data_IF_932297731621
#
_entry.id   IF_932297731621
#
_cell.length_a   1.000
_cell.length_b   1.000
_cell.length_c   1.000
_cell.angle_alpha   90.00
_cell.angle_beta   90.00
_cell.angle_gamma   90.00
#
_symmetry.space_group_name_H-M   'P 1'
#
loop_
_entity.id
_entity.type
_entity.pdbx_description
1 polymer ?
#
# COMPACT_ATOMS: atom_id res chain seq x y z
N UNK A 1 -39.26 6.16 27.51
CA UNK A 1 -39.10 4.54 27.12
C UNK A 1 -37.88 4.55 25.93
N UNK A 2 -36.94 4.04 26.31
CA UNK A 2 -35.65 3.69 25.21
C UNK A 2 -36.39 2.88 24.58
N UNK A 3 -36.82 2.84 23.44
CA UNK A 3 -36.20 1.87 22.10
C UNK A 3 -35.15 1.01 22.24
N UNK A 4 -35.10 -0.49 22.86
CA UNK A 4 -34.08 -1.55 22.26
C UNK A 4 -34.38 -1.58 21.10
N UNK A 5 -33.16 -1.97 20.05
CA UNK A 5 -33.21 -2.62 18.90
C UNK A 5 -32.93 -4.01 19.28
N UNK A 6 -34.01 -5.08 19.19
CA UNK A 6 -34.03 -6.30 19.51
C UNK A 6 -33.49 -7.03 17.80
N UNK A 7 -32.80 -6.65 16.79
CA UNK A 7 -32.64 -7.10 15.95
C UNK A 7 -31.12 -7.81 16.42
N UNK A 8 -30.10 -8.25 15.05
CA UNK A 8 -28.74 -8.72 15.14
C UNK A 8 -28.07 -7.35 14.43
N UNK A 9 -26.73 -7.51 15.43
CA UNK A 9 -25.74 -6.28 15.27
C UNK A 9 -25.35 -6.14 14.11
N UNK A 10 -25.49 -7.38 13.20
CA UNK A 10 -25.05 -7.19 11.54
C UNK A 10 -26.18 -6.74 10.56
N UNK A 11 -27.35 -6.60 11.28
CA UNK A 11 -28.14 -5.22 10.27
C UNK A 11 -28.73 -4.51 10.85
N UNK A 12 -28.39 -4.08 12.55
CA UNK A 12 -28.40 -2.37 12.92
C UNK A 12 -28.18 -1.74 11.81
N UNK A 13 -26.58 -1.93 11.34
CA UNK A 13 -26.47 -0.69 10.45
C UNK A 13 -26.30 -0.82 9.18
N UNK A 14 -27.35 -0.43 8.67
CA UNK A 14 -27.72 -0.08 6.99
C UNK A 14 -27.16 1.00 6.24
N UNK A 15 -26.58 1.05 5.18
CA UNK A 15 -25.93 2.00 4.70
C UNK A 15 -26.80 3.37 5.01
N UNK A 16 -28.18 3.94 5.16
CA UNK A 16 -29.00 4.87 5.26
C UNK A 16 -28.68 5.54 6.57
N UNK A 17 -28.66 4.44 7.31
CA UNK A 17 -28.78 4.69 8.88
C UNK A 17 -27.22 4.92 9.20
N UNK A 18 -26.42 4.21 8.51
CA UNK A 18 -25.05 4.80 8.85
C UNK A 18 -24.76 6.55 7.97
N UNK A 19 -25.74 6.54 6.88
CA UNK A 19 -25.67 7.88 6.41
C UNK A 19 -26.02 9.15 7.31
N UNK A 20 -26.75 8.86 8.29
CA UNK A 20 -27.69 9.26 8.85
C UNK A 20 -26.79 9.89 9.80
N UNK A 21 -26.23 8.80 11.10
CA UNK A 21 -25.54 9.07 11.85
C UNK A 21 -24.21 9.49 11.49
N UNK A 22 -23.52 9.57 10.33
CA UNK A 22 -21.98 9.68 10.06
C UNK A 22 -22.42 11.14 9.34
N UNK A 23 -23.80 11.92 9.06
CA UNK A 23 -23.70 13.42 8.51
C UNK A 23 -24.17 14.23 9.56
N UNK A 24 -24.49 13.66 11.09
CA UNK A 24 -24.90 14.24 12.35
C UNK A 24 -23.77 14.08 13.23
N UNK A 25 -23.05 13.54 13.18
CA UNK A 25 -22.17 13.12 14.87
C UNK A 25 -20.53 13.27 14.02
N UNK A 26 -20.47 12.86 13.08
CA UNK A 26 -19.02 12.72 12.64
C UNK A 26 -18.29 14.07 12.78
N UNK A 27 -18.84 15.50 12.49
CA UNK A 27 -18.13 16.82 12.02
C UNK A 27 -18.02 17.29 13.89
N UNK A 28 -18.62 16.57 15.05
CA UNK A 28 -18.93 17.01 16.21
C UNK A 28 -17.44 15.88 17.12
N UNK A 29 -17.16 14.73 16.49
CA UNK A 29 -16.01 14.16 17.03
C UNK A 29 -14.46 15.16 17.07
N UNK A 30 -14.01 15.43 18.48
CA UNK A 30 -13.30 16.67 18.10
C UNK A 30 -11.84 15.78 18.06
N UNK A 31 -10.51 16.04 17.59
CA UNK A 31 -9.31 15.60 17.04
C UNK A 31 -8.57 14.57 18.02
N UNK A 32 -8.79 14.97 19.59
CA UNK A 32 -8.63 13.94 20.48
C UNK A 32 -9.09 12.72 20.68
N UNK A 33 -9.83 12.63 20.17
CA UNK A 33 -11.17 11.85 20.23
C UNK A 33 -11.30 10.39 18.88
N UNK A 34 -10.45 11.28 17.78
CA UNK A 34 -10.06 10.54 16.69
C UNK A 34 -10.08 9.14 16.45
N UNK A 35 -8.88 9.03 17.61
CA UNK A 35 -8.00 7.85 17.08
C UNK A 35 -9.14 6.67 18.07
N UNK A 36 -9.71 6.88 19.07
CA UNK A 36 -10.83 6.08 19.89
C UNK A 36 -12.10 5.99 18.92
N UNK A 37 -12.64 6.99 17.78
CA UNK A 37 -13.61 6.74 16.96
C UNK A 37 -13.20 5.89 15.46
N UNK A 38 -12.30 6.17 15.12
CA UNK A 38 -11.77 5.31 14.09
C UNK A 38 -11.60 3.80 14.37
N UNK A 39 -10.93 3.64 16.10
CA UNK A 39 -11.34 2.13 16.33
C UNK A 39 -12.73 1.61 16.45
N UNK A 40 -13.69 2.53 16.93
CA UNK A 40 -14.84 1.48 17.05
C UNK A 40 -15.16 1.79 15.48
N UNK A 41 -14.93 2.59 14.41
CA UNK A 41 -15.58 2.72 13.59
C UNK A 41 -15.20 1.56 12.39
N UNK A 42 -14.04 0.82 12.77
CA UNK A 42 -13.26 -0.13 12.33
C UNK A 42 -13.80 -1.27 12.87
N UNK A 43 -14.29 -1.95 14.23
CA UNK A 43 -15.01 -2.80 14.81
C UNK A 43 -16.45 -2.85 14.34
N UNK A 44 -16.76 -1.70 14.87
CA UNK A 44 -18.50 -1.90 14.03
C UNK A 44 -18.60 -2.33 12.57
N UNK A 45 -17.26 -2.46 11.78
CA UNK A 45 -17.44 -2.41 10.23
C UNK A 45 -17.52 -4.15 9.85
N UNK A 46 -16.65 -4.91 10.93
CA UNK A 46 -15.75 -6.02 11.15
C UNK A 46 -17.38 -6.90 11.01
N UNK A 47 -18.50 -6.44 12.24
CA UNK A 47 -19.98 -6.77 12.11
C UNK A 47 -20.85 -6.53 11.06
N UNK A 48 -20.46 -5.59 10.12
CA UNK A 48 -21.54 -5.03 8.93
C UNK A 48 -21.81 -6.39 8.09
N UNK A 49 -23.19 -6.27 7.98
CA UNK A 49 -22.96 -6.79 6.54
C UNK A 49 -22.44 -6.32 5.48
N UNK A 50 -21.51 -7.05 4.22
CA UNK A 50 -20.57 -6.99 3.74
C UNK A 50 -21.27 -6.06 2.31
N UNK A 51 -22.29 -6.34 1.72
CA UNK A 51 -23.10 -5.43 1.19
C UNK A 51 -22.97 -3.74 1.38
N UNK A 52 -23.39 -3.43 2.88
CA UNK A 52 -23.61 -2.51 3.49
C UNK A 52 -22.23 -1.61 4.07
N UNK A 53 -21.22 -2.47 3.97
CA UNK A 53 -19.72 -2.69 4.44
C UNK A 53 -19.25 -1.44 3.63
N UNK A 54 -19.44 -2.15 2.21
CA UNK A 54 -18.94 -1.68 1.03
C UNK A 54 -19.16 -0.40 0.44
N UNK A 55 -20.60 -0.05 0.75
CA UNK A 55 -21.52 1.39 0.95
C UNK A 55 -20.63 2.55 1.64
N UNK A 56 -20.66 2.06 2.55
CA UNK A 56 -20.24 2.57 3.76
C UNK A 56 -18.93 3.57 3.42
N UNK A 57 -17.70 2.00 3.12
CA UNK A 57 -16.43 2.19 2.98
C UNK A 57 -16.17 3.34 1.74
N UNK A 58 -17.02 3.44 0.89
CA UNK A 58 -17.67 3.95 -0.25
C UNK A 58 -17.17 5.85 -0.24
N UNK A 59 -18.45 5.70 0.98
CA UNK A 59 -19.14 7.25 1.75
C UNK A 59 -17.40 7.47 2.30
N UNK A 60 -17.08 6.75 3.22
CA UNK A 60 -15.76 7.26 4.03
C UNK A 60 -14.55 8.20 3.30
N UNK A 61 -14.14 6.93 2.36
CA UNK A 61 -13.11 7.53 1.41
C UNK A 61 -13.54 8.85 0.17
N UNK A 62 -14.69 9.26 0.30
CA UNK A 62 -15.02 10.08 -0.78
C UNK A 62 -15.47 11.50 0.50
N UNK A 63 -15.38 10.79 1.68
CA UNK A 63 -15.55 12.37 2.80
C UNK A 63 -13.71 12.82 2.47
N UNK A 64 -13.89 14.34 2.17
CA UNK A 64 -12.81 14.94 1.73
C UNK A 64 -12.10 15.54 3.57
N UNK A 65 -13.39 15.79 4.30
CA UNK A 65 -12.99 16.12 6.02
C UNK A 65 -12.23 14.90 6.55
N UNK A 66 -12.92 13.65 6.46
CA UNK A 66 -12.57 12.80 7.25
C UNK A 66 -11.14 12.03 7.11
N UNK A 67 -11.08 11.89 5.18
CA UNK A 67 -9.38 11.25 4.84
C UNK A 67 -8.41 12.46 5.44
N UNK A 68 -8.93 14.01 4.83
CA UNK A 68 -7.93 15.04 5.63
C UNK A 68 -7.38 14.85 7.61
N UNK A 69 -8.66 14.97 7.97
CA UNK A 69 -7.89 14.56 9.49
C UNK A 69 -7.68 13.11 9.84
N UNK A 70 -7.76 12.15 9.02
CA UNK A 70 -6.73 11.03 9.10
C UNK A 70 -5.75 11.01 8.66
N UNK A 71 -5.47 11.98 7.58
CA UNK A 71 -4.08 12.08 7.17
C UNK A 71 -3.30 12.99 8.32
N UNK A 72 -3.79 13.86 8.78
CA UNK A 72 -3.36 14.72 9.84
C UNK A 72 -3.12 14.06 11.53
N UNK A 73 -3.89 12.88 11.29
CA UNK A 73 -3.59 12.50 12.72
C UNK A 73 -2.15 10.88 12.27
N UNK A 74 -2.55 10.77 11.28
CA UNK A 74 -1.06 9.92 11.07
C UNK A 74 0.18 10.91 10.94
N UNK A 75 -0.02 12.18 10.47
CA UNK A 75 1.39 12.94 10.30
C UNK A 75 1.87 13.16 11.83
N UNK A 76 0.35 13.83 12.75
CA UNK A 76 0.75 13.90 14.00
C UNK A 76 1.72 12.51 14.93
N UNK A 77 1.01 11.48 14.29
CA UNK A 77 1.36 10.05 15.25
C UNK A 77 3.29 9.79 14.68
N UNK A 78 3.41 10.45 13.59
CA UNK A 78 4.73 10.01 12.62
C UNK A 78 5.78 10.61 13.44
N UNK A 79 5.60 12.37 13.60
CA UNK A 79 5.90 12.29 14.55
C UNK A 79 6.44 12.66 16.07
N UNK A 80 5.12 12.41 16.16
CA UNK A 80 5.02 12.03 17.65
C UNK A 80 5.70 10.59 18.29
N UNK A 81 6.10 9.94 17.28
CA UNK A 81 6.35 8.37 17.29
C UNK A 81 7.83 8.29 17.78
N UNK A 82 8.64 9.51 18.30
CA UNK A 82 9.87 9.13 19.20
C UNK A 82 9.19 9.11 21.00
N UNK A 83 7.86 8.84 21.14
CA UNK A 83 7.08 9.02 22.62
C UNK A 83 6.55 7.99 23.12
N UNK A 84 5.80 7.21 22.29
CA UNK A 84 5.28 5.96 22.56
C UNK A 84 5.56 4.92 23.00
N UNK A 85 5.06 4.79 24.20
CA UNK A 85 4.75 2.89 24.64
C UNK A 85 3.50 2.54 24.19
N UNK A 86 3.37 1.25 23.44
CA UNK A 86 2.36 1.06 23.62
C UNK A 86 1.39 1.33 22.09
N UNK A 87 1.42 1.04 21.19
CA UNK A 87 0.82 1.59 19.97
C UNK A 87 -0.33 1.00 19.16
N UNK A 88 -1.11 1.56 19.21
CA UNK A 88 -2.63 1.00 18.71
C UNK A 88 -2.23 1.06 17.15
N UNK A 89 -2.45 -0.61 16.46
CA UNK A 89 -2.24 -0.78 14.88
C UNK A 89 -3.28 -1.02 14.44
N UNK A 90 -4.77 -0.88 15.19
CA UNK A 90 -6.39 -0.75 14.71
C UNK A 90 -6.54 -0.01 13.32
N UNK A 91 -5.55 1.46 13.46
CA UNK A 91 -5.82 2.23 12.72
C UNK A 91 -5.01 1.82 11.27
N UNK A 92 -4.32 1.37 10.94
CA UNK A 92 -3.71 0.59 10.25
C UNK A 92 -4.78 -0.44 9.63
N UNK A 93 -5.56 -1.35 10.22
CA UNK A 93 -6.57 -2.13 9.90
C UNK A 93 -7.60 -1.13 9.31
N UNK A 94 -7.83 -0.09 9.88
CA UNK A 94 -9.00 0.92 9.27
C UNK A 94 -8.83 1.06 7.56
N UNK A 95 -7.46 1.85 7.44
CA UNK A 95 -6.68 2.45 6.14
C UNK A 95 -6.73 1.05 5.09
N UNK A 96 -6.34 -0.25 5.29
CA UNK A 96 -5.94 -1.19 5.02
C UNK A 96 -7.68 -1.83 4.35
N UNK A 97 -9.01 -1.64 4.90
CA UNK A 97 -10.18 -1.65 4.86
C UNK A 97 -10.75 -0.61 3.47
N UNK A 98 -10.19 0.50 4.15
CA UNK A 98 -10.24 1.88 3.34
C UNK A 98 -9.87 1.70 1.97
N UNK A 99 -8.66 1.10 1.59
CA UNK A 99 -7.91 0.68 0.46
C UNK A 99 -8.55 0.21 -0.52
N UNK A 100 -9.43 -0.84 -0.19
CA UNK A 100 -10.19 -1.66 -1.18
C UNK A 100 -11.21 -0.58 -1.85
N UNK A 101 -11.61 0.31 -1.31
CA UNK A 101 -12.61 1.81 -2.11
C UNK A 101 -12.19 2.99 -2.32
N UNK A 102 -10.73 2.97 -1.85
CA UNK A 102 -9.69 4.39 -2.31
C UNK A 102 -10.01 4.11 -3.95
N UNK A 103 -10.63 5.14 -4.17
CA UNK A 103 -10.08 5.30 -6.19
C UNK A 103 -11.71 4.70 -6.85
N UNK A 104 -11.86 3.68 -6.38
CA UNK A 104 -12.88 2.25 -6.37
C UNK A 104 -14.14 3.20 -7.33
N UNK A 105 -14.47 4.28 -7.04
CA UNK A 105 -15.38 5.18 -7.17
C UNK A 105 -15.06 6.34 -8.07
N UNK A 106 -13.89 6.75 -8.25
CA UNK A 106 -13.65 7.05 -9.30
C UNK A 106 -13.67 6.64 -10.66
N UNK A 107 -13.52 5.01 -10.55
CA UNK A 107 -13.61 4.45 -11.75
C UNK A 107 -14.61 3.98 -12.15
N UNK A 108 -15.70 3.75 -10.85
CA UNK A 108 -17.49 3.23 -11.06
C UNK A 108 -17.98 4.58 -11.70
N UNK A 109 -17.58 5.66 -11.59
CA UNK A 109 -18.96 6.92 -12.09
C UNK A 109 -18.25 7.70 -12.43
N UNK A 110 -18.79 8.39 -13.62
CA UNK A 110 -18.76 9.23 -14.62
C UNK A 110 -18.75 10.49 -14.04
N UNK A 111 -17.32 11.39 -13.71
CA UNK A 111 -17.03 12.00 -13.27
C UNK A 111 -16.90 12.98 -12.26
N UNK A 112 -17.73 13.09 -11.32
CA UNK A 112 -18.49 13.85 -10.08
C UNK A 112 -18.20 13.58 -8.92
N UNK A 113 -16.57 12.77 -9.06
CA UNK A 113 -16.14 12.12 -8.12
C UNK A 113 -15.94 13.28 -7.18
N UNK A 114 -15.60 13.21 -5.53
CA UNK A 114 -15.45 13.93 -4.88
C UNK A 114 -13.59 14.39 -4.94
N UNK A 115 -13.04 15.14 -4.41
CA UNK A 115 -12.03 15.66 -4.30
C UNK A 115 -10.60 14.60 -2.96
N UNK A 116 -10.82 13.62 -3.09
CA UNK A 116 -10.11 12.67 -2.35
C UNK A 116 -8.84 11.83 -2.47
N UNK A 117 -8.59 11.80 -3.81
CA UNK A 117 -7.93 11.24 -4.71
C UNK A 117 -6.04 11.57 -3.82
N UNK A 118 -5.80 12.75 -3.79
CA UNK A 118 -4.29 13.01 -3.04
C UNK A 118 -4.69 12.65 -1.85
N UNK A 119 -5.36 12.93 -0.90
CA UNK A 119 -6.07 12.61 0.50
C UNK A 119 -5.64 11.27 0.55
N UNK A 120 -6.07 10.18 -0.05
CA UNK A 120 -6.03 8.89 -0.25
C UNK A 120 -4.59 8.65 -0.34
N UNK A 121 -3.56 8.74 -1.49
CA UNK A 121 -2.96 8.78 -1.74
C UNK A 121 -1.49 9.46 0.02
N UNK A 122 -2.13 10.65 0.11
CA UNK A 122 -1.25 11.26 1.22
C UNK A 122 -1.18 10.15 2.67
N UNK A 123 -2.24 9.50 2.45
CA UNK A 123 -2.84 8.49 3.87
C UNK A 123 -1.71 7.50 3.58
N UNK A 124 -2.01 6.85 2.51
CA UNK A 124 -0.91 5.60 2.19
C UNK A 124 0.81 6.23 1.90
N UNK A 125 0.98 6.89 1.72
CA UNK A 125 2.18 7.63 1.88
C UNK A 125 2.68 7.99 3.49
N UNK A 126 1.92 8.34 4.08
CA UNK A 126 2.29 8.30 5.38
C UNK A 126 2.50 6.76 6.04
N UNK A 127 1.47 5.90 5.99
CA UNK A 127 1.65 4.64 6.15
C UNK A 127 2.81 3.56 5.27
N UNK A 128 3.35 4.25 4.14
CA UNK A 128 4.73 3.91 3.64
C UNK A 128 5.83 4.10 4.60
N UNK A 129 5.97 5.34 5.31
CA UNK A 129 6.80 5.80 5.90
C UNK A 129 6.86 4.60 6.74
N UNK A 130 5.84 4.75 7.60
CA UNK A 130 5.91 4.22 8.89
C UNK A 130 6.40 2.39 8.59
N UNK A 131 6.08 1.61 7.33
CA UNK A 131 6.56 0.38 7.02
C UNK A 131 8.24 0.64 7.22
N UNK A 132 8.85 1.41 6.74
CA UNK A 132 10.11 1.67 6.83
C UNK A 132 11.30 2.26 8.12
N UNK A 133 10.80 2.75 8.78
CA UNK A 133 10.92 2.74 10.27
C UNK A 133 10.75 1.67 11.32
N UNK A 134 11.72 1.68 12.00
CA UNK A 134 12.24 0.58 13.27
C UNK A 134 11.11 0.76 14.40
N UNK A 135 9.85 -0.22 14.30
CA UNK A 135 9.08 0.34 16.05
C UNK A 135 8.27 -0.36 15.78
N UNK A 136 6.85 -0.67 16.71
CA UNK A 136 5.69 -1.42 16.95
C UNK A 136 5.22 -1.32 15.80
N UNK A 137 4.63 -0.05 15.37
CA UNK A 137 4.08 0.08 13.90
C UNK A 137 4.33 -0.78 13.12
N UNK A 138 5.77 -0.92 12.68
CA UNK A 138 6.53 -1.49 11.72
C UNK A 138 5.58 -2.25 10.59
N UNK A 139 5.53 -3.54 11.81
CA UNK A 139 4.49 -4.48 10.88
C UNK A 139 3.11 -4.22 10.20
N UNK A 140 2.19 -3.38 11.42
CA UNK A 140 1.00 -3.18 10.91
C UNK A 140 1.28 -2.62 9.13
N UNK A 141 2.15 -1.17 9.57
CA UNK A 141 2.16 -0.47 8.39
C UNK A 141 2.45 -1.16 7.13
N UNK A 142 3.49 -1.94 7.11
CA UNK A 142 4.20 -3.38 6.13
C UNK A 142 2.63 -3.91 5.67
N UNK A 143 2.21 -4.25 6.70
CA UNK A 143 0.82 -5.17 6.18
C UNK A 143 -0.45 -4.67 5.13
N UNK A 144 -0.41 -3.69 6.18
CA UNK A 144 -1.55 -2.40 5.38
C UNK A 144 -1.06 -1.83 4.06
N UNK A 145 0.13 -1.58 4.07
CA UNK A 145 0.87 -1.33 2.24
C UNK A 145 0.58 -2.69 1.44
N UNK A 146 0.63 -3.76 2.28
CA UNK A 146 0.47 -5.23 1.23
C UNK A 146 -0.94 -5.73 0.98
N UNK A 147 -2.02 -5.03 2.05
CA UNK A 147 -3.08 -4.69 1.61
C UNK A 147 -3.54 -4.06 0.71
N UNK A 148 -3.07 -2.69 0.55
CA UNK A 148 -3.66 -1.60 -0.50
C UNK A 148 -3.28 -2.08 -1.66
N UNK A 149 -1.54 -2.27 -1.92
CA UNK A 149 -1.48 -3.28 -3.18
C UNK A 149 -1.77 -4.32 -3.39
N UNK A 150 -3.15 -4.83 -2.88
CA UNK A 150 -3.48 -6.19 -2.81
C UNK A 150 -5.01 -5.62 -3.62
N UNK A 151 -5.33 -4.47 -3.07
CA UNK A 151 -6.53 -4.25 -3.57
C UNK A 151 -7.03 -2.94 -4.78
N UNK A 152 -5.80 -2.68 -4.74
CA UNK A 152 -4.58 -1.70 -6.61
C UNK A 152 -4.92 -3.06 -7.46
N UNK A 153 -4.14 -4.24 -7.56
CA UNK A 153 -4.27 -5.22 -8.01
C UNK A 153 -5.51 -5.75 -8.54
N UNK A 154 -6.33 -5.73 -7.81
CA UNK A 154 -7.95 -5.89 -8.82
C UNK A 154 -8.15 -5.15 -9.07
N UNK A 155 -8.19 -3.31 -9.26
CA UNK A 155 -8.82 -2.81 -9.63
C UNK A 155 -7.86 -2.32 -10.71
N UNK A 156 -6.52 -3.05 -10.68
CA UNK A 156 -5.94 -3.14 -12.43
C UNK A 156 -6.54 -4.00 -13.37
N UNK A 157 -7.08 -5.17 -12.59
CA UNK A 157 -7.41 -6.31 -12.94
C UNK A 157 -8.81 -5.47 -13.65
N UNK A 158 -9.61 -5.63 -13.18
CA UNK A 158 -11.25 -4.79 -13.76
C UNK A 158 -10.77 -3.94 -14.73
N UNK A 159 -9.93 -2.69 -14.69
CA UNK A 159 -9.40 -2.07 -16.05
C UNK A 159 -8.68 -2.29 -17.00
N UNK A 160 -8.21 -3.68 -17.10
CA UNK A 160 -7.90 -4.26 -18.24
C UNK A 160 -8.42 -5.22 -18.44
N UNK A 161 -9.68 -5.92 -17.81
CA UNK A 161 -11.09 -6.33 -17.95
C UNK A 161 -11.76 -5.14 -18.97
N UNK A 162 -12.09 -4.41 -18.73
CA UNK A 162 -12.29 -2.95 -19.31
C UNK A 162 -11.76 -2.09 -20.64
N UNK A 163 -10.38 -2.57 -20.46
CA UNK A 163 -10.01 -1.65 -21.95
C UNK A 163 -9.40 -0.70 -21.50
N UNK A 164 -9.22 0.09 -20.34
CA UNK A 164 -8.82 0.97 -20.14
C UNK A 164 -7.07 1.08 -20.48
N UNK A 165 -6.62 1.85 -20.94
CA UNK A 165 -5.52 1.72 -21.50
C UNK A 165 -4.76 1.99 -20.19
N UNK A 166 -3.38 1.15 -20.34
CA UNK A 166 -2.22 1.44 -18.86
C UNK A 166 -1.44 2.52 -19.58
N UNK A 167 -0.84 2.71 -18.42
CA UNK A 167 0.04 3.98 -18.21
C UNK A 167 1.34 3.71 -19.42
N UNK A 168 2.07 4.50 -20.15
CA UNK A 168 3.04 4.06 -21.15
C UNK A 168 4.07 4.37 -20.01
N UNK A 169 5.76 3.86 -20.59
CA UNK A 169 6.63 4.11 -19.79
C UNK A 169 6.96 5.69 -19.49
N UNK A 170 6.99 6.10 -21.04
CA UNK A 170 7.03 7.90 -21.00
C UNK A 170 6.01 8.57 -20.08
N UNK A 171 4.62 8.19 -19.68
CA UNK A 171 3.64 8.80 -19.06
C UNK A 171 4.13 8.69 -17.39
N UNK A 172 4.88 8.10 -17.00
CA UNK A 172 5.36 7.68 -15.27
C UNK A 172 6.17 8.82 -14.37
N UNK A 173 7.39 9.38 -15.35
CA UNK A 173 7.52 10.41 -14.61
C UNK A 173 6.15 11.70 -13.93
N UNK A 174 5.70 11.85 -15.36
CA UNK A 174 4.86 12.73 -15.43
C UNK A 174 3.45 12.66 -14.13
N UNK A 175 3.38 10.98 -14.00
CA UNK A 175 2.60 10.95 -13.33
C UNK A 175 2.66 10.89 -11.70
N UNK A 176 4.01 10.73 -11.01
CA UNK A 176 4.43 10.72 -9.88
C UNK A 176 4.20 11.88 -9.44
N UNK A 177 4.93 13.10 -10.70
CA UNK A 177 4.77 14.67 -10.31
C UNK A 177 3.14 15.27 -9.91
N UNK A 178 2.48 14.53 -11.00
CA UNK A 178 1.02 14.79 -10.41
C UNK A 178 0.35 13.88 -9.50
N UNK A 179 0.79 13.02 -9.03
CA UNK A 179 0.59 12.21 -8.01
C UNK A 179 0.53 13.17 -6.38
N UNK A 180 1.62 13.65 -6.42
CA UNK A 180 2.30 14.67 -5.48
C UNK A 180 1.51 16.15 -5.43
N UNK A 181 0.49 16.13 -6.42
CA UNK A 181 0.04 17.04 -6.31
C UNK A 181 -1.58 17.27 -5.65
N UNK A 182 -1.99 18.19 -5.03
CA UNK A 182 -3.06 18.61 -3.89
C UNK A 182 -4.10 18.10 -4.71
N UNK A 183 -4.42 18.47 -5.53
CA UNK A 183 -5.49 18.50 -7.02
C UNK A 183 -5.06 16.82 -7.32
N UNK A 184 -4.31 16.05 -7.45
CA UNK A 184 -4.53 14.80 -8.17
C UNK A 184 -5.87 14.40 -7.54
N UNK A 185 -6.41 13.90 -9.39
CA UNK A 185 -7.38 12.95 -9.93
C UNK A 185 -6.93 11.79 -10.20
N UNK A 186 -7.55 11.00 -10.06
CA UNK A 186 -6.90 9.34 -10.95
C UNK A 186 -8.19 9.64 -12.31
N UNK A 187 -9.03 10.11 -11.80
CA UNK A 187 -10.05 9.87 -13.16
C UNK A 187 -10.41 9.05 -13.86
N UNK A 188 -10.45 9.03 -15.24
CA UNK A 188 -10.24 8.05 -16.39
C UNK A 188 -9.03 6.98 -16.53
N UNK A 189 -7.71 7.67 -15.77
CA UNK A 189 -6.72 7.27 -15.88
C UNK A 189 -6.61 5.43 -15.07
N UNK A 190 -5.77 4.59 -15.86
CA UNK A 190 -5.13 3.31 -15.63
C UNK A 190 -5.10 3.43 -14.10
N UNK A 191 -5.69 2.46 -13.02
CA UNK A 191 -4.91 2.33 -11.79
C UNK A 191 -3.52 1.75 -11.53
N UNK A 192 -2.93 1.61 -12.44
CA UNK A 192 -1.70 0.95 -12.56
C UNK A 192 -0.87 1.96 -12.05
N UNK A 193 -0.77 3.00 -12.39
CA UNK A 193 -0.18 4.28 -11.73
C UNK A 193 -0.13 4.47 -10.11
N UNK A 194 -1.03 3.98 -9.42
CA UNK A 194 -1.40 3.85 -7.93
C UNK A 194 -0.66 2.53 -7.77
N UNK A 195 -0.91 1.73 -8.17
CA UNK A 195 -0.15 0.36 -8.16
C UNK A 195 1.16 0.58 -7.86
N UNK A 196 1.46 1.32 -8.91
CA UNK A 196 3.35 1.64 -9.13
C UNK A 196 4.12 2.57 -8.32
N UNK A 197 3.11 3.57 -7.85
CA UNK A 197 3.43 4.17 -6.89
C UNK A 197 3.76 3.74 -5.31
N UNK A 198 2.83 2.38 -5.41
CA UNK A 198 3.21 2.07 -4.12
C UNK A 198 4.05 0.28 -4.47
N UNK A 199 4.35 0.08 -5.48
CA UNK A 199 5.69 -0.75 -5.69
C UNK A 199 7.01 0.15 -5.74
N UNK A 200 6.83 0.92 -6.17
CA UNK A 200 8.51 1.70 -6.82
C UNK A 200 8.20 3.15 -6.09
N UNK A 201 7.22 3.57 -5.61
CA UNK A 201 7.28 4.70 -5.03
C UNK A 201 8.19 5.18 -3.36
N UNK A 202 8.46 5.92 -3.23
CA UNK A 202 8.81 6.42 -1.24
C UNK A 202 8.14 7.74 -1.53
N UNK A 203 7.31 7.97 -0.37
CA UNK A 203 7.05 9.20 0.40
C UNK A 203 8.15 9.75 0.72
N UNK A 204 8.66 10.86 0.82
CA UNK A 204 8.94 11.63 1.86
C UNK A 204 8.41 12.53 2.53
N UNK A 205 6.76 12.62 2.89
CA UNK A 205 6.10 13.58 3.69
C UNK A 205 5.22 14.64 2.80
N UNK A 206 6.16 14.39 1.84
CA UNK A 206 5.32 15.90 0.60
C UNK A 206 5.15 15.30 -0.33
N UNK A 207 5.85 14.49 -0.65
CA UNK A 207 5.71 13.90 -2.39
C UNK A 207 6.14 12.59 -2.50
N UNK A 208 5.54 11.50 -3.62
CA UNK A 208 6.01 10.76 -4.22
C UNK A 208 7.16 10.71 -5.09
N UNK A 209 8.13 10.12 -4.25
CA UNK A 209 9.34 9.80 -5.86
C UNK A 209 9.28 8.50 -6.15
N UNK A 210 9.86 8.77 -7.43
CA UNK A 210 9.97 7.50 -7.86
C UNK A 210 11.26 6.11 -8.24
N UNK A 211 11.61 4.60 -7.42
CA UNK A 211 13.19 4.28 -7.25
C UNK A 211 12.42 3.70 -8.49
N UNK A 212 13.57 3.30 -8.92
CA UNK A 212 13.98 2.54 -9.96
C UNK A 212 14.36 0.85 -9.60
N UNK A 213 13.97 0.84 -8.82
CA UNK A 213 13.45 -0.91 -8.14
C UNK A 213 12.28 -1.05 -7.52
N UNK A 214 11.42 -2.38 -7.68
CA UNK A 214 10.75 -2.47 -6.31
C UNK A 214 10.97 -3.19 -5.33
N UNK A 215 10.65 -2.70 -4.08
CA UNK A 215 11.28 -3.55 -2.52
C UNK A 215 10.21 -4.48 -2.57
N UNK A 216 9.36 -5.26 -3.16
CA UNK A 216 9.03 -6.07 -3.53
C UNK A 216 9.78 -7.45 -3.78
N UNK A 217 9.69 -8.32 -2.82
CA UNK A 217 10.19 -9.50 -2.80
C UNK A 217 10.40 -10.40 -4.61
N UNK A 218 10.89 -10.68 -5.50
CA UNK A 218 11.11 -11.59 -6.15
C UNK A 218 10.82 -12.72 -6.04
N UNK A 219 9.57 -13.33 -7.03
CA UNK A 219 9.17 -14.69 -6.86
C UNK A 219 10.09 -15.67 -7.90
N UNK A 220 10.24 -15.32 -8.63
CA UNK A 220 11.20 -15.99 -10.10
C UNK A 220 12.91 -14.61 -9.71
N UNK A 221 13.78 -15.63 -10.65
CA UNK A 221 15.18 -15.16 -10.38
C UNK A 221 14.67 -14.12 -11.57
N UNK A 222 14.50 -13.94 -12.88
CA UNK A 222 14.34 -13.45 -13.96
C UNK A 222 13.27 -12.09 -13.74
N UNK A 223 13.45 -11.02 -14.59
CA UNK A 223 13.30 -9.70 -14.64
C UNK A 223 11.46 -9.37 -14.58
N UNK A 224 10.93 -10.56 -14.71
CA UNK A 224 9.03 -10.33 -14.76
C UNK A 224 9.18 -10.73 -12.78
N UNK A 225 9.98 -10.99 -12.17
CA UNK A 225 9.37 -10.36 -10.52
C UNK A 225 10.56 -9.38 -10.15
N UNK A 226 11.03 -8.47 -10.76
CA UNK A 226 12.06 -7.77 -10.62
C UNK A 226 12.08 -6.35 -10.86
N UNK A 227 11.51 -6.35 -12.53
CA UNK A 227 11.09 -5.62 -13.03
C UNK A 227 9.97 -4.47 -12.79
N UNK A 228 9.64 -3.35 -12.18
CA UNK A 228 8.72 -2.48 -12.12
C UNK A 228 7.28 -2.80 -13.43
N UNK A 229 7.85 -2.63 -14.47
CA UNK A 229 6.99 -2.74 -15.58
C UNK A 229 6.20 -3.57 -15.45
N UNK A 230 6.32 -4.79 -15.03
CA UNK A 230 5.52 -5.95 -14.72
C UNK A 230 4.39 -5.40 -14.18
N UNK A 231 4.28 -4.19 -13.24
CA UNK A 231 2.71 -3.60 -13.03
C UNK A 231 1.88 -2.88 -13.99
N UNK A 232 2.53 -2.95 -14.76
CA UNK A 232 2.00 -2.01 -16.60
C UNK A 232 1.11 -3.03 -17.15
N UNK A 233 1.29 -4.48 -17.22
CA UNK A 233 0.79 -5.70 -17.94
C UNK A 233 -0.01 -6.53 -17.50
N UNK A 234 -0.88 -7.00 -18.05
CA UNK A 234 -2.09 -7.93 -17.09
C UNK A 234 -1.72 -9.14 -16.65
N UNK A 235 -0.54 -9.87 -17.87
CA UNK A 235 -0.12 -11.24 -17.48
C UNK A 235 1.00 -10.54 -16.38
N UNK A 236 1.89 -9.34 -16.06
CA UNK A 236 2.77 -8.76 -14.84
C UNK A 236 1.83 -8.34 -13.72
N UNK A 237 0.82 -8.43 -13.73
CA UNK A 237 0.00 -8.31 -12.41
C UNK A 237 0.18 -9.79 -11.48
N UNK A 238 -0.24 -10.74 -12.35
CA UNK A 238 0.16 -12.56 -11.60
C UNK A 238 1.49 -12.68 -10.54
N UNK A 239 2.62 -11.77 -11.02
CA UNK A 239 3.58 -11.60 -10.89
C UNK A 239 3.65 -10.92 -9.19
N UNK A 240 3.25 -9.56 -9.39
CA UNK A 240 3.04 -8.73 -9.12
C UNK A 240 2.47 -9.22 -7.40
N UNK A 241 1.49 -9.42 -7.85
CA UNK A 241 0.47 -10.32 -6.66
C UNK A 241 0.92 -11.24 -6.01
N UNK A 242 2.39 -12.25 -6.95
CA UNK A 242 2.71 -12.96 -6.37
C UNK A 242 4.05 -12.38 -5.61
N UNK A 243 4.33 -11.51 -5.30
CA UNK A 243 6.27 -10.88 -4.91
C UNK A 243 4.94 -10.10 -4.11
N UNK A 244 4.35 -9.38 -3.81
CA UNK A 244 3.52 -8.88 -2.85
C UNK A 244 3.10 -10.08 -1.39
N UNK A 245 2.66 -11.18 -2.14
CA UNK A 245 1.85 -12.41 -0.83
C UNK A 245 3.73 -12.75 -0.44
N UNK A 246 4.48 -12.81 -1.12
CA UNK A 246 5.90 -12.97 -0.50
C UNK A 246 6.69 -12.05 -0.02
N UNK A 247 6.54 -10.73 -0.25
CA UNK A 247 6.68 -9.77 0.60
C UNK A 247 5.91 -10.12 2.02
N UNK A 248 5.08 -10.06 1.91
CA UNK A 248 3.79 -10.19 3.23
C UNK A 248 4.22 -11.20 3.91
N UNK A 249 4.65 -11.94 3.71
CA UNK A 249 5.06 -13.17 4.30
C UNK A 249 6.75 -13.18 4.99
N UNK A 250 7.18 -12.71 4.63
CA UNK A 250 8.16 -12.14 5.05
C UNK A 250 8.45 -11.01 5.93
N UNK A 251 7.86 -9.65 5.54
CA UNK A 251 7.75 -8.86 6.97
C UNK A 251 6.72 -9.89 8.52
N UNK A 252 5.91 -10.33 8.21
CA UNK A 252 5.65 -11.90 8.95
C UNK A 252 5.78 -12.52 9.83
N UNK A 253 7.34 -13.17 8.87
CA UNK A 253 8.36 -14.23 9.41
C UNK A 253 9.60 -13.50 10.20
N UNK A 254 9.82 -12.16 9.82
CA UNK A 254 10.62 -11.38 10.41
C UNK A 254 10.54 -10.29 11.42
N UNK A 255 9.31 -9.75 11.84
CA UNK A 255 8.99 -9.29 12.81
C UNK A 255 9.16 -9.85 14.11
N UNK A 256 9.02 -8.94 15.28
CA UNK A 256 9.31 -9.41 16.55
C UNK A 256 7.78 -9.78 17.25
N UNK A 257 7.83 -10.58 18.19
CA UNK A 257 6.47 -11.31 18.60
C UNK A 257 6.12 -10.23 18.99
N UNK A 258 6.64 -8.91 20.03
CA UNK A 258 5.90 -7.86 19.90
C UNK A 258 4.90 -7.25 18.81
N UNK A 259 5.60 -6.93 17.88
CA UNK A 259 4.92 -6.55 16.60
C UNK A 259 3.97 -7.33 16.17
N UNK A 260 4.59 -8.55 15.77
CA UNK A 260 3.49 -9.98 15.87
C UNK A 260 1.65 -10.38 17.04
N UNK A 261 2.09 -9.85 18.08
CA UNK A 261 1.04 -9.57 19.14
C UNK A 261 0.21 -8.79 18.77
N UNK A 262 1.06 -7.15 17.97
CA UNK A 262 0.23 -6.19 17.89
C UNK A 262 -0.80 -6.01 16.95
N UNK A 263 -0.54 -6.87 15.53
CA UNK A 263 -1.30 -7.20 14.35
C UNK A 263 -2.69 -7.84 15.04
N UNK A 264 -3.55 -7.80 15.83
CA UNK A 264 -4.62 -7.60 16.25
C UNK A 264 -5.45 -7.24 16.04
N UNK A 265 -6.92 -7.78 15.14
CA UNK A 265 -8.01 -6.85 14.39
C UNK A 265 -7.73 -6.71 12.50
N UNK A 266 -6.37 -6.70 12.53
CA UNK A 266 -6.51 -6.60 10.77
C UNK A 266 -6.53 -7.66 10.36
N UNK A 267 -7.63 -8.09 9.47
CA UNK A 267 -8.29 -9.30 8.76
C UNK A 267 -7.44 -9.84 7.59
N UNK A 268 -6.64 -9.95 8.04
CA UNK A 268 -5.20 -9.71 6.83
C UNK A 268 -5.04 -10.98 6.38
N UNK A 269 -5.32 -12.43 6.65
CA UNK A 269 -5.10 -13.47 6.54
C UNK A 269 -6.42 -13.93 5.64
N UNK A 270 -7.94 -13.23 5.74
CA UNK A 270 -8.64 -13.31 4.77
C UNK A 270 -8.14 -13.19 3.35
N UNK A 271 -6.99 -11.81 3.18
CA UNK A 271 -6.62 -11.52 2.10
C UNK A 271 -5.22 -12.58 1.99
N UNK A 272 -4.94 -12.86 2.45
CA UNK A 272 -3.69 -14.56 2.37
C UNK A 272 -4.34 -15.29 1.61
N UNK A 273 -5.58 -15.72 1.82
CA UNK A 273 -6.01 -16.36 1.50
C UNK A 273 -7.04 -16.49 0.39
N UNK A 274 -7.14 -15.01 -0.04
CA UNK A 274 -8.42 -15.11 -1.24
C UNK A 274 -7.16 -14.24 -2.14
N UNK A 275 -5.87 -13.93 -2.11
CA UNK A 275 -5.32 -13.31 -3.44
C UNK A 275 -4.99 -14.43 -4.77
N UNK A 276 -4.73 -15.47 -4.09
CA UNK A 276 -4.92 -17.19 -4.52
C UNK A 276 -6.06 -17.22 -5.99
N UNK A 277 -7.41 -16.45 -5.07
CA UNK A 277 -8.40 -16.65 -6.03
C UNK A 277 -8.66 -15.45 -6.65
N UNK A 278 -8.19 -14.51 -6.57
CA UNK A 278 -8.29 -13.37 -7.34
C UNK A 278 -7.31 -13.33 -8.44
N UNK A 279 -5.94 -13.87 -8.27
CA UNK A 279 -5.15 -14.15 -9.28
C UNK A 279 -4.52 -15.59 -9.36
N UNK A 280 -5.54 -16.64 -10.35
CA UNK A 280 -5.24 -18.18 -10.31
C UNK A 280 -4.32 -18.29 -11.29
N UNK A 281 -3.57 -18.91 -11.20
CA UNK A 281 -2.32 -19.25 -12.11
C UNK A 281 -3.21 -20.20 -13.08
N UNK A 282 -2.93 -18.92 -14.73
CA UNK A 282 -3.12 -19.59 -15.64
C UNK A 282 -2.64 -20.20 -16.15
N UNK A 283 -2.52 -21.49 -16.95
CA UNK A 283 -1.49 -22.54 -16.77
C UNK A 283 0.20 -21.74 -17.80
N UNK A 284 -0.56 -20.99 -18.26
CA UNK A 284 0.74 -20.07 -18.98
C UNK A 284 1.38 -19.14 -18.66
N UNK A 285 1.17 -18.96 -17.04
CA UNK A 285 2.26 -18.29 -16.55
C UNK A 285 3.45 -19.00 -16.75
N UNK A 286 4.79 -18.98 -16.92
CA UNK A 286 5.59 -20.03 -16.98
C UNK A 286 6.19 -19.61 -15.51
N UNK A 287 6.46 -20.99 -15.21
CA UNK A 287 7.06 -21.05 -13.70
C UNK A 287 8.29 -21.40 -14.40
N UNK A 288 9.04 -20.69 -13.77
CA UNK A 288 10.45 -20.13 -13.88
C UNK A 288 11.55 -20.30 -12.42
N UNK A 289 12.58 -20.23 -12.77
CA UNK A 289 13.15 -20.77 -12.02
C UNK A 289 13.61 -19.88 -10.54
N UNK A 290 13.03 -20.33 -9.23
CA UNK A 290 12.79 -19.45 -7.97
C UNK A 290 13.86 -18.38 -7.70
N UNK A 291 13.40 -17.56 -7.35
CA UNK A 291 14.62 -16.09 -6.78
C UNK A 291 15.39 -17.14 -5.81
N UNK A 292 16.59 -16.34 -4.98
CA UNK A 292 17.65 -17.16 -4.27
C UNK A 292 16.95 -16.34 -2.97
N UNK A 293 16.03 -14.80 -3.27
CA UNK A 293 15.41 -14.13 -1.72
C UNK A 293 14.54 -15.28 -1.78
N UNK A 294 13.58 -16.58 -2.18
CA UNK A 294 12.59 -17.20 -2.24
C UNK A 294 13.18 -18.23 -1.43
N UNK A 295 14.39 -18.39 -2.26
CA UNK A 295 14.78 -19.82 -1.80
C UNK A 295 14.93 -20.22 0.32
N UNK A 296 16.14 -18.65 0.16
CA UNK A 296 16.57 -18.15 1.75
C UNK A 296 15.19 -18.28 2.37
N UNK A 297 13.85 -17.22 2.34
CA UNK A 297 12.63 -17.64 3.17
C UNK A 297 12.09 -18.98 3.34
N UNK A 298 12.12 -20.16 2.34
CA UNK A 298 11.91 -21.40 2.75
C UNK A 298 12.58 -21.93 3.41
N UNK A 299 14.30 -21.49 3.78
CA UNK A 299 15.16 -22.25 4.27
C UNK A 299 14.76 -21.39 5.80
N UNK A 300 14.43 -20.34 5.90
CA UNK A 300 14.57 -19.18 7.44
C UNK A 300 12.98 -19.90 8.38
N UNK A 301 12.25 -20.43 7.43
CA UNK A 301 10.82 -21.17 7.64
C UNK A 301 10.84 -22.29 7.95
N UNK A 302 12.03 -22.92 7.74
CA UNK A 302 12.68 -24.51 8.39
C UNK A 302 11.64 -25.28 7.01
N UNK A 303 11.26 -25.04 5.73
CA UNK A 303 10.75 -25.72 4.51
C UNK A 303 11.26 -26.32 3.35
N UNK A 304 13.12 -26.69 4.06
CA UNK A 304 14.03 -27.01 3.39
C UNK A 304 13.21 -28.01 2.47
N UNK A 305 12.56 -29.18 2.51
CA UNK A 305 12.37 -29.94 1.95
C UNK A 305 11.29 -29.82 0.89
N UNK A 306 10.97 -28.60 0.65
CA UNK A 306 10.09 -27.98 -0.21
C UNK A 306 10.97 -27.56 -1.65
N UNK A 307 12.51 -27.72 -1.68
CA UNK A 307 13.37 -26.96 -2.29
C UNK A 307 13.66 -28.96 -3.27
N UNK A 308 13.50 -29.61 -2.64
CA UNK A 308 13.65 -30.80 -3.45
C UNK A 308 12.80 -31.66 -4.38
N UNK A 309 13.31 -32.13 -5.38
CA UNK A 309 12.90 -32.47 -6.86
C UNK A 309 11.75 -33.67 -6.35
N UNK A 310 10.10 -33.37 -6.59
CA UNK A 310 9.38 -34.09 -6.60
C UNK A 310 8.36 -33.63 -4.95
N UNK A 311 8.77 -32.68 -4.68
CA UNK A 311 8.49 -32.44 -3.13
C UNK A 311 7.08 -32.29 -3.30
N UNK A 312 6.05 -33.01 -2.63
CA UNK A 312 4.56 -32.12 -2.44
C UNK A 312 4.23 -30.91 -1.49
N UNK A 313 4.88 -30.65 -1.24
CA UNK A 313 4.77 -29.29 -0.51
C UNK A 313 4.02 -29.63 0.85
N UNK A 314 4.06 -31.16 1.37
CA UNK A 314 2.97 -31.11 2.37
C UNK A 314 3.82 -31.09 4.16
N UNK A 315 5.32 -31.33 3.88
CA UNK A 315 6.08 -31.06 5.18
C UNK A 315 5.94 -29.87 5.70
N UNK A 316 5.66 -30.62 7.30
CA UNK A 316 5.55 -29.00 8.10
C UNK A 316 7.08 -28.12 8.28
N UNK A 317 7.11 -26.95 8.69
CA UNK A 317 8.08 -26.22 9.34
C UNK A 317 9.37 -27.02 10.27
N UNK A 318 10.33 -27.25 10.14
CA UNK A 318 11.11 -27.89 11.08
C UNK A 318 11.55 -27.01 12.59
N UNK A 319 11.34 -27.43 12.99
CA UNK A 319 11.79 -26.86 14.54
C UNK A 319 13.06 -25.83 14.41
N UNK A 320 13.05 -24.79 14.44
CA UNK A 320 13.59 -23.41 14.44
C UNK A 320 12.73 -22.12 14.62
N UNK A 321 13.72 -21.21 15.05
CA UNK A 321 13.61 -19.68 14.94
C UNK A 321 11.57 -19.08 15.39
N UNK A 322 11.42 -19.74 13.87
CA UNK A 322 10.17 -19.38 13.31
C UNK A 322 8.76 -20.34 13.88
N UNK A 323 9.24 -21.43 14.63
CA UNK A 323 8.36 -22.52 14.58
C UNK A 323 7.13 -22.38 15.07
N UNK A 324 7.25 -21.97 16.69
CA UNK A 324 6.04 -21.62 17.50
C UNK A 324 5.28 -20.89 16.55
N UNK A 325 5.50 -19.97 15.78
CA UNK A 325 4.62 -18.70 15.20
C UNK A 325 4.41 -19.55 13.70
N UNK A 326 4.86 -20.44 13.06
CA UNK A 326 3.98 -20.80 11.83
C UNK A 326 3.17 -21.77 12.20
N UNK A 327 3.31 -22.69 13.41
CA UNK A 327 2.66 -23.42 13.57
C UNK A 327 1.74 -23.45 14.71
N UNK A 328 1.78 -22.69 15.42
CA UNK A 328 0.73 -22.32 16.51
C UNK A 328 -0.02 -21.49 16.50
N UNK A 329 0.23 -19.95 15.86
CA UNK A 329 -0.45 -18.86 15.30
C UNK A 329 -1.54 -19.01 13.92
N UNK A 330 -2.54 -18.46 14.05
CA UNK A 330 -3.70 -18.39 12.48
C UNK A 330 -2.43 -17.77 11.38
N UNK A 331 -1.97 -16.61 11.79
CA UNK A 331 -1.28 -15.73 11.31
C UNK A 331 -0.31 -16.48 10.33
N UNK A 332 0.88 -17.52 10.96
CA UNK A 332 2.00 -17.90 11.07
C UNK A 332 1.37 -19.52 9.89
N UNK A 333 -0.02 -19.65 10.39
CA UNK A 333 -0.58 -21.01 9.39
C UNK A 333 -0.72 -20.29 8.15
N UNK A 334 -1.26 -19.20 8.27
CA UNK A 334 -1.49 -18.56 6.41
C UNK A 334 -0.50 -18.35 5.78
N UNK A 335 0.68 -17.35 6.60
CA UNK A 335 2.22 -17.47 5.47
C UNK A 335 2.47 -19.00 5.74
N UNK A 336 2.43 -20.28 5.99
CA UNK A 336 2.72 -21.58 5.57
C UNK A 336 1.88 -21.99 4.55
N UNK A 337 0.60 -21.73 4.10
CA UNK A 337 -0.59 -21.84 3.19
C UNK A 337 0.11 -20.87 1.89
N UNK A 338 0.74 -19.57 2.44
CA UNK A 338 0.91 -19.09 1.29
C UNK A 338 2.38 -19.11 0.72
N UNK A 339 3.13 -19.58 1.14
CA UNK A 339 4.61 -19.91 0.56
C UNK A 339 4.08 -21.19 0.03
N UNK A 340 3.68 -22.31 0.52
CA UNK A 340 3.04 -23.93 -0.57
C UNK A 340 2.46 -23.05 -1.65
N UNK A 341 1.52 -22.23 -1.93
CA UNK A 341 1.40 -21.85 -3.09
C UNK A 341 1.90 -20.84 -3.43
N UNK A 342 2.94 -20.76 -3.82
CA UNK A 342 4.10 -20.06 -3.92
C UNK A 342 5.39 -20.72 -4.95
N UNK A 343 5.11 -21.76 -3.54
CA UNK A 343 6.25 -23.15 -4.34
C UNK A 343 5.45 -23.99 -5.31
N UNK A 344 4.44 -23.41 -5.75
CA UNK A 344 3.74 -24.75 -6.80
C UNK A 344 3.98 -23.90 -7.81
N UNK A 345 4.01 -22.28 -7.53
CA UNK A 345 4.25 -21.57 -8.95
C UNK A 345 6.05 -21.25 -9.67
N UNK A 346 6.77 -22.13 -8.84
CA UNK A 346 8.10 -21.98 -9.43
C UNK A 346 8.95 -23.05 -10.15
N UNK A 347 9.78 -23.39 -10.60
CA UNK A 347 10.35 -24.81 -10.99
C UNK A 347 11.88 -24.33 -10.06
N UNK A 348 11.68 -26.14 -8.62
CA UNK A 348 13.11 -25.67 -8.23
C UNK A 348 13.91 -26.39 -8.84
N UNK A 349 13.76 -27.41 -9.58
CA UNK A 349 14.63 -27.96 -10.56
C UNK A 349 15.90 -27.43 -11.58
N UNK A 350 14.80 -26.24 -11.79
CA UNK A 350 15.77 -24.85 -12.55
C UNK A 350 16.55 -24.20 -11.85
N UNK A 351 16.61 -24.25 -10.65
CA UNK A 351 17.72 -23.51 -9.87
C UNK A 351 18.95 -24.30 -9.43
N UNK A 352 18.87 -25.58 -9.41
CA UNK A 352 20.15 -26.33 -9.54
C UNK A 352 20.99 -26.42 -10.33
N UNK A 353 20.42 -26.47 -11.81
CA UNK A 353 21.59 -26.45 -13.09
C UNK A 353 22.19 -24.94 -13.23
N UNK A 354 21.59 -23.74 -12.72
CA UNK A 354 22.27 -22.55 -12.85
C UNK A 354 23.40 -22.32 -11.32
N UNK A 355 23.50 -23.26 -10.51
CA UNK A 355 24.18 -22.87 -9.31
C UNK A 355 25.64 -23.67 -9.67
N UNK A 356 25.23 -24.65 -10.59
CA UNK A 356 26.27 -25.23 -10.89
C UNK A 356 27.72 -24.35 -11.31
N UNK A 357 29.00 -24.35 -11.06
CA UNK A 357 29.46 -23.45 -11.13
C UNK A 357 30.10 -23.69 -12.59
N UNK A 358 30.57 -22.36 -13.21
CA UNK A 358 30.72 -22.99 -14.88
C UNK A 358 31.86 -23.86 -14.82
N UNK A 359 31.46 -24.95 -15.87
CA UNK A 359 32.69 -26.32 -15.73
C UNK A 359 33.46 -25.23 -16.56
N UNK A 360 35.02 -25.92 -15.91
CA UNK A 360 36.35 -24.85 -16.23
C UNK A 360 37.08 -24.33 -17.43
N UNK A 361 36.23 -25.53 -17.97
CA UNK A 361 36.19 -25.68 -19.79
C UNK A 361 35.69 -24.33 -20.92
N UNK A 362 34.93 -23.54 -19.42
CA UNK A 362 33.66 -22.54 -20.11
C UNK A 362 34.80 -21.10 -19.61
N UNK A 363 35.61 -21.32 -18.74
CA UNK A 363 36.09 -20.01 -18.44
C UNK A 363 37.14 -19.21 -19.45
N UNK A 364 36.86 -19.34 -20.78
CA UNK A 364 37.89 -18.55 -21.99
C UNK A 364 37.13 -17.75 -22.75
N UNK A 365 35.58 -18.17 -22.49
CA UNK A 365 34.84 -17.63 -23.27
C UNK A 365 33.71 -16.28 -22.76
N UNK A 366 34.04 -16.41 -21.60
CA UNK A 366 33.54 -15.00 -20.26
C UNK A 366 34.54 -13.90 -20.87
N UNK A 367 35.63 -13.62 -21.58
CA UNK A 367 37.02 -12.83 -21.26
C UNK A 367 36.31 -11.44 -22.32
N UNK A 368 35.46 -11.79 -23.09
CA UNK A 368 35.32 -10.51 -24.09
C UNK A 368 33.85 -9.23 -24.27
N UNK A 369 33.48 -9.38 -22.79
CA UNK A 369 32.21 -8.45 -22.37
C UNK A 369 32.89 -7.64 -21.92
N UNK A 370 33.92 -6.75 -22.33
CA UNK A 370 34.58 -5.84 -21.51
C UNK A 370 33.14 -4.54 -21.39
N UNK A 371 32.69 -4.27 -19.97
CA UNK A 371 31.65 -2.95 -19.87
C UNK A 371 32.45 -1.73 -20.78
N UNK A 372 31.32 -1.08 -21.76
CA UNK A 372 31.53 0.51 -22.23
C UNK A 372 31.94 1.10 -21.80
N UNK A 373 33.09 2.16 -22.13
CA UNK A 373 33.78 3.36 -21.14
C UNK A 373 32.46 4.20 -20.60
N UNK A 374 31.14 3.90 -20.87
CA UNK A 374 29.87 4.97 -20.07
C UNK A 374 29.37 4.03 -19.07
N UNK A 375 29.29 2.62 -19.33
CA UNK A 375 28.81 2.38 -18.13
C UNK A 375 29.91 1.61 -17.58
N UNK A 376 31.05 1.82 -17.16
CA UNK A 376 32.20 1.98 -16.36
C UNK A 376 32.07 3.64 -15.27
N UNK A 377 32.08 4.17 -16.42
CA UNK A 377 32.10 5.76 -15.70
C UNK A 377 30.30 5.65 -14.76
N UNK A 378 29.27 5.02 -15.26
CA UNK A 378 28.14 4.94 -14.39
C UNK A 378 28.17 4.15 -12.83
N UNK A 379 29.01 3.16 -13.22
CA UNK A 379 29.48 2.35 -11.64
C UNK A 379 30.62 3.19 -11.13
N UNK A 380 31.36 3.69 -11.58
CA UNK A 380 32.66 4.47 -10.77
C UNK A 380 31.58 5.61 -9.80
N UNK A 381 30.60 6.25 -10.62
CA UNK A 381 30.32 7.15 -9.92
C UNK A 381 29.09 7.02 -8.57
N UNK A 382 28.64 5.79 -8.74
CA UNK A 382 27.75 5.37 -7.41
C UNK A 382 28.86 4.76 -6.51
N UNK A 383 29.95 3.79 -6.65
CA UNK A 383 30.57 3.57 -5.61
C UNK A 383 31.68 4.66 -4.73
N UNK A 384 31.66 5.94 -5.65
CA UNK A 384 32.47 6.99 -4.52
C UNK A 384 31.60 7.81 -3.73
N UNK A 385 30.68 7.18 -4.05
CA UNK A 385 29.20 7.76 -2.68
C UNK A 385 28.85 7.00 -1.26
N UNK A 386 29.58 5.69 -1.54
CA UNK A 386 29.06 4.57 -0.39
C UNK A 386 30.60 4.06 0.56
N UNK A 387 31.41 4.63 -0.08
CA UNK A 387 32.42 4.64 1.26
C UNK A 387 33.22 5.51 1.92
N UNK A 388 32.23 5.56 3.06
CA UNK A 388 32.46 6.51 4.24
C UNK A 388 31.26 6.72 4.96
N UNK A 389 30.15 5.81 5.88
CA UNK A 389 29.45 6.29 6.85
C UNK A 389 29.70 5.99 8.28
N UNK A 390 30.42 7.41 8.54
CA UNK A 390 30.47 7.30 10.01
C UNK A 390 29.22 7.26 10.99
N UNK A 391 29.70 6.60 11.87
CA UNK A 391 28.28 6.51 12.96
C UNK A 391 28.08 8.16 13.50
N UNK A 392 27.25 8.92 12.99
CA UNK A 392 27.11 10.37 13.24
C UNK A 392 26.38 10.21 14.49
N UNK A 393 26.34 10.06 15.59
CA UNK A 393 25.67 11.23 16.64
C UNK A 393 25.13 12.39 15.97
N UNK A 394 23.27 12.35 16.17
CA UNK A 394 22.99 13.01 15.05
C UNK A 394 22.55 14.46 16.45
N UNK A 395 23.33 15.42 16.41
CA UNK A 395 23.38 16.68 17.45
C UNK A 395 21.86 17.22 16.71
N UNK A 396 20.58 17.75 17.30
CA UNK A 396 20.04 18.61 16.48
C UNK A 396 19.98 19.11 16.36
N UNK A 397 19.27 19.76 14.52
CA UNK A 397 19.55 21.20 14.07
C UNK A 397 17.65 21.44 13.71
N UNK A 398 17.56 23.27 14.05
CA UNK A 398 15.99 24.03 14.37
C UNK A 398 15.73 23.97 12.70
N UNK A 399 16.29 23.36 11.65
CA UNK A 399 15.74 23.30 10.70
C UNK A 399 14.33 23.02 9.98
N UNK A 400 13.48 22.37 10.49
CA UNK A 400 12.01 21.97 10.35
C UNK A 400 10.92 23.33 11.15
N UNK A 401 11.65 24.02 12.69
CA UNK A 401 11.06 25.08 12.64
C UNK A 401 10.95 26.14 12.18
N UNK A 402 12.04 26.36 11.18
CA UNK A 402 12.35 27.83 10.35
C UNK A 402 11.53 27.47 9.32
N UNK A 403 11.40 26.42 8.22
CA UNK A 403 10.38 25.80 7.52
C UNK A 403 8.99 26.03 7.71
N UNK A 404 8.80 25.62 8.88
CA UNK A 404 6.97 25.59 9.51
C UNK A 404 6.49 27.37 9.88
N UNK A 405 7.52 28.02 10.44
CA UNK A 405 7.19 29.67 10.34
C UNK A 405 7.04 30.36 8.92
N UNK A 406 7.95 29.85 8.24
CA UNK A 406 8.05 30.67 7.01
C UNK A 406 6.62 30.43 6.08
N UNK A 407 6.30 29.28 6.34
CA UNK A 407 4.83 29.05 5.36
C UNK A 407 3.54 29.16 6.12
N UNK A 408 3.52 29.34 7.76
CA UNK A 408 2.43 30.41 8.22
C UNK A 408 2.51 31.73 7.78
N UNK A 409 3.83 32.44 7.80
CA UNK A 409 4.06 33.63 7.12
C UNK A 409 3.11 33.93 5.97
N UNK A 410 3.75 33.02 4.85
CA UNK A 410 3.28 32.96 3.56
C UNK A 410 1.62 32.68 3.35
N UNK A 411 1.10 32.76 4.50
CA UNK A 411 -0.52 32.17 4.94
C UNK A 411 -0.85 33.41 5.02
N UNK A 412 -0.72 33.99 6.06
CA UNK A 412 -0.99 35.59 6.36
C UNK A 412 -0.93 36.54 5.33
N UNK A 413 0.07 36.59 4.67
CA UNK A 413 0.16 37.51 3.82
C UNK A 413 -0.60 37.64 2.79
N UNK A 414 -1.52 36.58 2.42
CA UNK A 414 -2.24 36.42 1.53
C UNK A 414 -3.64 36.98 1.62
N UNK A 415 -3.92 36.62 2.74
CA UNK A 415 -5.41 37.33 3.64
C UNK A 415 -5.79 38.93 3.53
N UNK A 416 -4.66 39.72 3.78
CA UNK A 416 -4.50 40.96 3.50
C UNK A 416 -4.55 41.88 2.53
N UNK A 417 -4.17 41.16 1.40
CA UNK A 417 -4.43 41.91 0.29
C UNK A 417 -5.60 41.99 -0.75
N UNK A 418 -7.12 41.45 -0.39
CA UNK A 418 -8.00 41.73 -0.82
C UNK A 418 -9.14 42.56 -0.06
N UNK A 419 -8.80 43.53 0.16
CA UNK A 419 -9.99 44.84 0.34
C UNK A 419 -10.60 45.54 -1.09
N UNK A 420 -11.49 45.78 -1.25
CA UNK A 420 -12.40 46.46 -1.82
C UNK A 420 -12.06 46.44 -3.17
N UNK A 421 -13.33 45.62 -3.84
CA UNK A 421 -13.91 46.65 -5.28
C UNK A 421 -15.26 46.23 -5.11
N UNK A 422 -16.03 46.90 -4.79
CA UNK A 422 -17.80 47.18 -4.28
C UNK A 422 -18.14 47.63 -5.92
N UNK A 423 -19.09 46.31 -6.59
CA UNK A 423 -19.68 46.47 -7.71
C UNK A 423 -20.95 46.75 -7.50
N UNK A 424 -21.16 48.02 -7.93
CA UNK A 424 -22.66 48.59 -7.64
C UNK A 424 -23.78 48.06 -8.93
N UNK A 425 -24.98 46.99 -8.63
CA UNK A 425 -25.85 46.66 -9.37
C UNK A 425 -26.67 47.07 -9.67
N UNK A 426 -26.87 48.16 -10.73
CA UNK A 426 -28.21 48.92 -10.81
C UNK A 426 -29.34 47.88 -11.44
N UNK A 427 -30.70 48.77 -10.46
CA UNK A 427 -31.80 48.08 -10.71
C UNK A 427 -32.03 48.63 -12.29
N UNK A 428 -33.02 47.62 -13.16
CA UNK A 428 -33.68 48.03 -14.46
C UNK A 428 -35.22 47.23 -14.01
N UNK A 429 -36.52 48.32 -13.22
CA UNK A 429 -37.71 47.75 -13.27
C UNK A 429 -37.95 46.83 -14.61
N UNK A 430 -38.40 45.80 -14.86
CA UNK A 430 -39.44 45.37 -16.13
C UNK A 430 -40.03 44.92 -15.49
N UNK A 431 -41.55 45.39 -15.60
CA UNK A 431 -43.05 45.40 -15.87
C UNK A 431 -43.28 43.91 -16.50
N UNK A 432 -43.90 42.49 -15.90
CA UNK A 432 -44.80 41.98 -17.13
C UNK A 432 -46.08 41.67 -16.17
N UNK A 433 -46.85 42.25 -17.03
CA UNK A 433 -48.51 42.08 -16.75
C UNK A 433 -48.99 40.25 -17.31
N UNK A 434 -49.67 40.26 -16.02
CA UNK A 434 -50.48 38.28 -16.49
C UNK A 434 -51.51 38.67 -16.77
N UNK A 435 -52.04 38.98 -17.86
CA UNK A 435 -53.34 38.67 -18.40
C UNK A 435 -53.96 37.21 -18.78
N UNK A 436 -55.06 36.55 -17.64
CA UNK A 436 -55.89 35.39 -18.59
C UNK A 436 -55.27 34.15 -19.06
#
# INVERSE_FOLDING_TARGET
>A
VARQYRGSRQVFLTDPRFKFAWERTYRHVPDDLLEAFCKALHSLMIDTQEKNRERIWRRLCADESFMRRLYLYLRKLYTDTRLSKESDTEIFALIASLSKRMFASELERDGEGAITSARCLDVLGLVSQFAEVDGSFRLSAQLCIAYARGSFLRLCQRAFEADVPALSEEQIPTFFDQASCSRFRLGSRHPDGLLLLLVTGSFDGFEWRHRNMSPLLPLHKGDCCRSWMSSLSDVGLEHVAACNALTFVVHSIDATDEQRAAVRGLNIAYFMRNWMKSFPVTGHSNRAAPSPEFISILYSAGLHEWTEPGSTYQSKPREGPNYDFLTGTWLGRACVDALRALARRVLFEAYGCETSPPSADGANEYRDMSLTPAQEAAYQTIEGTTQGRPRIAVRGTNASEAALTSAEASARNTVEGSSMKRVEVGHANGSNELDI
#
